data_IF_775502058340
#
_entry.id   IF_775502058340
#
_cell.length_a   1.000
_cell.length_b   1.000
_cell.length_c   1.000
_cell.angle_alpha   90.00
_cell.angle_beta   90.00
_cell.angle_gamma   90.00
#
_symmetry.space_group_name_H-M   'P 1'
#
loop_
_entity.id
_entity.type
_entity.pdbx_description
1 polymer ?
#
# COMPACT_ATOMS: atom_id res chain seq x y z
N UNK A 1 23.72 5.29 -20.59
CA UNK A 1 22.80 5.64 -19.73
C UNK A 1 21.27 5.48 -19.51
N UNK A 2 20.23 4.87 -18.86
CA UNK A 2 19.25 4.99 -19.30
C UNK A 2 18.57 5.70 -17.73
N UNK A 3 18.25 6.86 -17.93
CA UNK A 3 17.78 7.60 -17.01
C UNK A 3 16.28 6.72 -16.59
N UNK A 4 16.59 6.35 -15.13
CA UNK A 4 15.12 5.76 -14.67
C UNK A 4 13.92 6.62 -14.85
N UNK A 5 12.98 5.78 -15.56
CA UNK A 5 11.45 5.95 -15.95
C UNK A 5 11.27 5.93 -14.51
N UNK A 6 11.37 7.23 -14.03
CA UNK A 6 10.01 7.78 -13.20
C UNK A 6 8.90 7.85 -13.15
N UNK A 7 8.31 6.37 -13.41
CA UNK A 7 6.88 6.15 -13.64
C UNK A 7 6.08 6.64 -12.37
N UNK A 8 4.81 7.35 -13.24
CA UNK A 8 4.18 8.15 -12.30
C UNK A 8 3.56 6.86 -11.45
N UNK A 9 3.79 7.01 -9.69
CA UNK A 9 3.00 6.08 -9.12
C UNK A 9 1.90 5.71 -9.56
N UNK A 10 1.56 4.50 -9.48
CA UNK A 10 0.16 3.36 -10.33
C UNK A 10 -0.72 4.38 -8.98
N UNK A 11 -1.76 4.88 -10.00
CA UNK A 11 -2.60 5.32 -8.93
C UNK A 11 -3.45 5.02 -8.22
N UNK A 12 -3.61 3.41 -9.38
CA UNK A 12 -4.58 2.36 -8.70
C UNK A 12 -4.17 1.60 -7.39
N UNK A 13 -2.97 1.10 -7.74
CA UNK A 13 -1.90 0.79 -6.18
C UNK A 13 -2.23 1.88 -5.28
N UNK A 14 -1.72 2.96 -5.19
CA UNK A 14 -1.97 4.11 -4.38
C UNK A 14 -3.27 3.89 -3.50
N UNK A 15 -4.30 4.09 -4.19
CA UNK A 15 -5.55 3.69 -3.57
C UNK A 15 -6.27 2.81 -3.26
N UNK A 16 -5.26 1.32 -3.56
CA UNK A 16 -5.87 0.03 -3.32
C UNK A 16 -5.13 0.20 -1.91
N UNK A 17 -3.99 0.38 -1.78
CA UNK A 17 -2.92 0.85 -0.29
C UNK A 17 -3.44 1.64 0.82
N UNK A 18 -4.65 2.55 0.35
CA UNK A 18 -5.15 3.41 0.60
C UNK A 18 -6.03 2.85 1.61
N UNK A 19 -6.87 2.23 1.16
CA UNK A 19 -7.80 1.18 1.57
C UNK A 19 -7.50 -0.08 2.21
N UNK A 20 -6.68 -0.64 1.72
CA UNK A 20 -6.16 -2.16 2.63
C UNK A 20 -5.54 -0.98 4.54
N UNK A 21 -4.97 -0.02 4.45
CA UNK A 21 -5.07 0.66 5.70
C UNK A 21 -5.93 0.73 6.35
N UNK A 22 -7.25 0.97 5.83
CA UNK A 22 -8.36 0.96 6.88
C UNK A 22 -9.22 -0.13 6.71
N UNK A 23 -8.88 -0.82 6.17
CA UNK A 23 -9.23 -2.55 6.05
C UNK A 23 -8.52 -3.12 7.36
N UNK A 24 -7.22 -3.19 8.03
CA UNK A 24 -6.34 -3.13 8.77
C UNK A 24 -6.97 -2.99 9.99
N UNK A 25 -7.36 -1.64 9.73
CA UNK A 25 -7.93 -0.64 11.20
C UNK A 25 -9.38 -1.52 11.82
N UNK A 26 -10.13 -2.30 10.48
CA UNK A 26 -11.67 -2.15 10.57
C UNK A 26 -11.93 -3.78 10.44
N UNK A 27 -11.10 -4.55 9.26
CA UNK A 27 -11.99 -5.94 8.85
C UNK A 27 -10.33 -6.86 9.89
N UNK A 28 -8.88 -6.44 10.22
CA UNK A 28 -8.50 -7.05 10.46
C UNK A 28 -7.03 -6.87 10.15
N UNK A 29 -5.93 -8.09 9.96
CA UNK A 29 -4.87 -7.89 9.37
C UNK A 29 -5.30 -9.16 8.13
N UNK A 30 -5.80 -10.10 8.06
CA UNK A 30 -6.04 -11.16 7.23
C UNK A 30 -6.74 -10.64 5.86
N UNK A 31 -8.33 -9.86 6.17
CA UNK A 31 -8.83 -8.86 5.56
C UNK A 31 -8.46 -8.28 4.25
N UNK A 32 -7.16 -7.72 5.14
CA UNK A 32 -6.59 -6.57 4.55
C UNK A 32 -5.17 -7.29 4.06
N UNK A 33 -4.67 -8.10 3.91
CA UNK A 33 -4.10 -9.05 3.35
C UNK A 33 -4.32 -9.16 1.64
N UNK A 34 -5.69 -10.18 1.61
CA UNK A 34 -6.39 -10.23 0.92
C UNK A 34 -6.57 -9.20 -0.06
N UNK A 35 -6.86 -8.41 0.07
CA UNK A 35 -7.56 -7.41 -0.45
C UNK A 35 -6.33 -6.64 -1.38
N UNK A 36 -5.63 -6.75 -0.73
CA UNK A 36 -4.04 -5.72 -1.49
C UNK A 36 -3.42 -6.94 -2.34
N UNK A 37 -3.30 -8.19 -1.94
CA UNK A 37 -2.63 -9.22 -2.82
C UNK A 37 -3.98 -9.15 -4.48
N UNK A 38 -4.92 -9.21 -4.32
CA UNK A 38 -6.40 -9.67 -5.20
C UNK A 38 -6.12 -8.36 -6.09
N UNK A 39 -5.60 -6.57 -4.94
CA UNK A 39 -5.74 -5.49 -5.95
C UNK A 39 -4.11 -5.72 -7.02
N UNK A 40 -3.29 -6.58 -7.15
CA UNK A 40 -2.37 -6.77 -7.49
C UNK A 40 -0.77 -5.91 -6.84
N UNK A 41 -0.69 -5.86 -5.58
CA UNK A 41 0.09 -4.73 -5.13
C UNK A 41 1.27 -5.54 -4.69
N UNK A 42 2.28 -5.33 -5.33
CA UNK A 42 3.04 -6.71 -4.19
C UNK A 42 3.52 -6.94 -3.45
N UNK A 43 3.86 -7.92 -2.82
CA UNK A 43 4.41 -9.07 -1.56
C UNK A 43 4.93 -7.86 -0.67
N UNK A 44 6.16 -7.36 -1.05
CA UNK A 44 6.97 -6.66 0.20
C UNK A 44 6.39 -5.19 0.03
N UNK A 45 5.23 -4.79 -0.74
CA UNK A 45 4.50 -3.28 -0.68
C UNK A 45 3.35 -3.58 0.71
N UNK A 46 2.69 -4.80 0.88
CA UNK A 46 2.02 -5.56 1.29
C UNK A 46 2.58 -5.69 2.60
N UNK A 47 3.80 -6.58 2.88
CA UNK A 47 4.57 -7.07 4.15
C UNK A 47 4.83 -4.91 4.98
N UNK A 48 5.08 -4.06 4.56
CA UNK A 48 4.91 -3.15 4.67
C UNK A 48 4.25 -2.17 4.68
N UNK A 49 2.85 -2.62 4.63
CA UNK A 49 1.54 -1.73 4.66
C UNK A 49 1.29 -2.59 6.15
N UNK A 50 1.16 -3.60 6.00
CA UNK A 50 0.88 -4.58 7.36
C UNK A 50 1.48 -4.27 8.70
N UNK A 51 2.59 -4.18 8.45
CA UNK A 51 3.60 -3.72 9.66
C UNK A 51 3.98 -2.38 9.81
N UNK A 52 3.80 -1.68 8.96
CA UNK A 52 4.55 -0.26 9.28
C UNK A 52 3.49 0.26 8.75
N UNK A 53 2.56 0.42 9.69
CA UNK A 53 1.07 1.60 9.43
C UNK A 53 1.72 2.97 9.75
N UNK A 54 2.40 3.60 10.85
CA UNK A 54 2.45 4.58 10.88
C UNK A 54 3.26 5.32 10.19
N UNK A 55 4.22 4.63 9.58
CA UNK A 55 5.52 5.11 8.55
C UNK A 55 5.33 5.96 7.71
N UNK A 56 3.57 5.63 7.46
CA UNK A 56 2.86 6.29 5.97
C UNK A 56 1.90 7.43 6.34
N UNK A 57 1.33 7.33 7.83
CA UNK A 57 0.70 8.67 7.97
C UNK A 57 1.70 9.94 8.26
N UNK A 58 3.04 9.53 8.22
CA UNK A 58 3.97 11.02 8.28
C UNK A 58 3.99 11.27 6.72
N UNK A 59 4.08 10.83 5.66
CA UNK A 59 4.36 11.08 4.42
C UNK A 59 3.05 11.67 3.86
N UNK A 60 1.38 11.70 4.04
CA UNK A 60 0.69 11.86 3.89
C UNK A 60 0.36 13.59 4.03
N UNK A 61 1.23 13.98 5.15
CA UNK A 61 0.58 15.02 5.98
C UNK A 61 2.31 16.18 5.33
N UNK A 62 2.30 16.30 3.92
CA UNK A 62 3.22 17.27 3.79
C UNK A 62 2.82 17.77 2.24
#
# INVERSE_FOLDING_TARGET
MMIERRSRPDRAKAIAVHAGIAMLDTDGREAAAIFLEDAGVPLPVIARVLNEPDKRRAADKL
#
